data_IF_160457959171
#
_entry.id   IF_160457959171
#
_cell.length_a   1.000
_cell.length_b   1.000
_cell.length_c   1.000
_cell.angle_alpha   90.00
_cell.angle_beta   90.00
_cell.angle_gamma   90.00
#
_symmetry.space_group_name_H-M   'P 1'
#
loop_
_entity.id
_entity.type
_entity.pdbx_description
1 polymer ?
#
# COMPACT_ATOMS: atom_id res chain seq x y z
N UNK A 1 -4.57 -37.15 -0.77
CA UNK A 1 -4.43 -36.14 -2.17
C UNK A 1 -4.65 -34.69 -1.27
N UNK A 2 -3.71 -34.47 -0.29
CA UNK A 2 -3.60 -33.59 0.69
C UNK A 2 -3.89 -32.04 -0.52
N UNK A 3 -4.83 -31.20 -0.17
CA UNK A 3 -4.71 -29.87 -0.96
C UNK A 3 -3.92 -29.15 -0.33
N UNK A 4 -3.08 -28.79 -0.49
CA UNK A 4 -2.27 -27.75 0.37
C UNK A 4 -2.76 -26.53 0.25
N UNK A 5 -3.46 -25.53 1.63
CA UNK A 5 -4.04 -23.99 2.14
C UNK A 5 -3.12 -23.47 1.57
N UNK A 6 -2.57 -22.32 0.63
CA UNK A 6 -2.36 -20.88 0.63
C UNK A 6 -2.67 -20.35 2.06
N UNK A 7 -1.59 -20.21 3.05
CA UNK A 7 -2.05 -18.85 3.57
C UNK A 7 -1.91 -17.65 3.77
N UNK A 8 -2.81 -17.36 3.15
CA UNK A 8 -2.73 -16.03 2.37
C UNK A 8 -2.55 -15.06 3.59
N UNK A 9 -1.48 -14.59 4.04
CA UNK A 9 -0.60 -13.91 4.97
C UNK A 9 -1.85 -12.13 4.81
N UNK A 10 -2.36 -11.93 4.39
CA UNK A 10 -3.69 -10.61 4.57
C UNK A 10 -4.72 -10.65 4.79
N UNK A 11 -4.60 -12.22 5.28
CA UNK A 11 -6.12 -12.55 6.54
C UNK A 11 -6.46 -12.14 7.78
N UNK A 12 -5.06 -11.96 8.43
CA UNK A 12 -5.03 -11.96 9.65
C UNK A 12 -4.49 -10.27 9.68
N UNK A 13 -4.12 -9.98 8.87
CA UNK A 13 -3.74 -7.92 8.84
C UNK A 13 -5.49 -7.30 8.63
N UNK A 14 -6.62 -8.48 7.74
CA UNK A 14 -7.37 -7.39 7.42
C UNK A 14 -8.99 -8.48 7.56
N UNK A 15 -9.92 -9.07 8.53
CA UNK A 15 -10.50 -9.76 8.69
C UNK A 15 -11.70 -9.22 8.29
N UNK A 16 -11.63 -9.60 6.56
CA UNK A 16 -13.65 -8.75 5.97
C UNK A 16 -13.36 -8.33 4.85
N UNK A 17 -11.70 -8.76 4.06
CA UNK A 17 -11.45 -8.07 2.68
C UNK A 17 -11.67 -9.05 1.41
N UNK A 18 -12.35 -9.88 1.78
CA UNK A 18 -12.74 -11.07 0.14
C UNK A 18 -13.73 -11.22 -0.19
N UNK A 19 -15.04 -10.40 0.54
CA UNK A 19 -15.99 -10.36 0.09
C UNK A 19 -16.49 -9.99 -1.25
N UNK A 20 -16.53 -9.43 -2.23
CA UNK A 20 -16.52 -8.84 -3.17
C UNK A 20 -15.42 -8.64 -4.49
N UNK A 21 -15.17 -9.95 -5.54
CA UNK A 21 -14.25 -10.13 -6.29
C UNK A 21 -13.78 -9.31 -7.20
N UNK A 22 -12.56 -8.47 -7.01
CA UNK A 22 -11.33 -8.21 -7.24
C UNK A 22 -10.32 -8.60 -7.72
N UNK A 23 -9.85 -9.24 -8.36
CA UNK A 23 -8.59 -10.19 -9.02
C UNK A 23 -7.49 -8.83 -8.73
N UNK A 24 -6.83 -9.38 -7.57
CA UNK A 24 -5.59 -8.96 -6.75
C UNK A 24 -4.53 -10.02 -7.13
N UNK A 25 -4.79 -10.78 -8.57
CA UNK A 25 -3.72 -12.28 -8.18
C UNK A 25 -2.15 -11.19 -9.32
N UNK A 26 -2.40 -9.99 -9.61
CA UNK A 26 -1.15 -9.39 -9.55
C UNK A 26 -0.19 -8.32 -9.15
N UNK A 27 -1.63 -7.85 -8.31
CA UNK A 27 -0.58 -7.05 -6.84
C UNK A 27 0.16 -7.69 -5.64
N UNK A 28 1.36 -7.71 -5.43
CA UNK A 28 2.13 -7.86 -4.66
C UNK A 28 1.99 -7.51 -3.33
N UNK A 29 1.27 -7.73 -2.75
CA UNK A 29 1.40 -6.93 -1.38
C UNK A 29 2.17 -7.36 -0.41
N UNK A 30 3.79 -6.88 0.25
CA UNK A 30 4.39 -7.21 1.23
C UNK A 30 3.91 -6.67 2.77
N UNK A 31 4.11 -7.46 3.29
CA UNK A 31 4.47 -6.55 4.93
C UNK A 31 5.82 -6.48 5.29
N UNK A 32 6.03 -5.25 5.03
CA UNK A 32 7.96 -5.11 4.74
C UNK A 32 8.66 -5.31 6.41
N UNK A 33 9.49 -5.65 6.71
CA UNK A 33 10.22 -6.04 7.70
C UNK A 33 10.70 -4.90 7.57
N UNK A 34 11.08 -4.77 9.07
CA UNK A 34 11.92 -3.14 9.66
C UNK A 34 12.75 -2.86 9.77
N UNK A 35 13.04 -2.03 8.10
CA UNK A 35 14.40 -1.53 8.02
C UNK A 35 14.67 -0.16 8.65
N UNK A 36 16.12 -0.03 8.90
CA UNK A 36 17.00 0.84 9.63
C UNK A 36 16.28 2.06 9.54
N UNK A 37 16.93 3.25 10.94
CA UNK A 37 17.45 4.55 11.14
C UNK A 37 16.75 5.45 10.58
N UNK A 38 16.19 5.50 9.20
CA UNK A 38 15.74 6.39 8.08
C UNK A 38 14.50 5.69 7.38
N UNK A 39 14.14 4.37 7.48
CA UNK A 39 12.66 3.90 7.01
C UNK A 39 11.74 3.76 7.78
N UNK A 40 10.31 4.42 8.10
CA UNK A 40 9.48 4.98 8.04
C UNK A 40 9.05 3.39 8.21
N UNK A 41 9.21 2.38 9.32
CA UNK A 41 8.69 1.11 8.89
C UNK A 41 7.65 0.54 8.76
N UNK A 42 7.21 0.24 7.20
CA UNK A 42 6.25 0.26 6.80
C UNK A 42 5.44 -0.96 6.90
N UNK A 43 3.98 -0.75 7.73
CA UNK A 43 3.40 -2.28 7.62
C UNK A 43 2.33 -2.47 6.85
N UNK A 44 2.79 -2.15 5.50
CA UNK A 44 2.49 -2.75 4.21
C UNK A 44 3.11 -1.85 3.18
N UNK A 45 3.59 -2.91 1.47
CA UNK A 45 3.90 -2.32 1.05
C UNK A 45 3.20 -2.32 -0.16
N UNK A 46 2.83 -1.73 -1.37
CA UNK A 46 2.15 -1.76 -2.60
C UNK A 46 2.89 -1.26 -3.47
N UNK A 47 3.57 -1.69 -4.72
CA UNK A 47 4.32 -2.09 -5.69
C UNK A 47 3.81 -2.04 -6.75
N UNK A 48 3.93 -0.45 -7.33
CA UNK A 48 3.36 -0.50 -8.97
C UNK A 48 4.43 0.26 -9.93
N UNK A 49 5.35 -0.47 -9.64
CA UNK A 49 6.58 -0.47 -10.67
C UNK A 49 6.24 -0.75 -12.16
N UNK A 50 5.77 -0.01 -13.59
CA UNK A 50 5.43 -0.45 -14.75
C UNK A 50 4.11 -0.29 -14.47
N UNK A 51 3.12 0.17 -13.69
CA UNK A 51 1.67 0.09 -13.50
C UNK A 51 1.68 1.80 -14.03
N UNK A 52 1.36 2.32 -14.61
CA UNK A 52 0.49 3.51 -14.82
C UNK A 52 -1.06 3.82 -14.56
N UNK A 53 -1.64 2.88 -14.66
CA UNK A 53 -3.21 2.76 -14.82
C UNK A 53 -4.17 3.25 -13.83
N UNK A 54 -5.38 3.56 -14.38
CA UNK A 54 -6.49 4.00 -13.45
C UNK A 54 -6.71 2.53 -11.99
N UNK A 55 -6.33 1.63 -12.43
CA UNK A 55 -6.48 0.56 -11.21
C UNK A 55 -5.71 1.12 -10.10
N UNK A 56 -4.59 1.49 -10.45
CA UNK A 56 -3.69 1.46 -9.24
C UNK A 56 -4.13 2.26 -8.06
N UNK A 57 -4.77 3.56 -9.16
CA UNK A 57 -5.53 4.70 -7.99
C UNK A 57 -6.21 4.07 -7.01
N UNK A 58 -7.16 3.02 -8.20
CA UNK A 58 -8.40 2.87 -7.01
C UNK A 58 -8.06 1.40 -5.93
N UNK A 59 -7.08 0.96 -6.46
CA UNK A 59 -6.43 0.20 -5.01
C UNK A 59 -5.57 0.33 -3.90
N UNK A 60 -5.02 1.92 -4.20
CA UNK A 60 -4.18 3.17 -3.42
C UNK A 60 -5.43 3.59 -2.37
N UNK A 61 -6.68 3.78 -2.96
CA UNK A 61 -7.78 4.40 -2.25
C UNK A 61 -8.32 3.69 -1.66
N UNK A 62 -8.65 2.38 -1.87
CA UNK A 62 -9.52 1.28 -0.72
C UNK A 62 -8.17 0.95 0.05
N UNK A 63 -7.32 0.12 -0.43
CA UNK A 63 -6.18 0.52 0.71
C UNK A 63 -6.15 1.51 2.19
N UNK A 64 -5.89 2.51 1.84
CA UNK A 64 -6.15 3.86 2.72
C UNK A 64 -7.40 4.01 3.37
N UNK A 65 -8.57 3.43 2.56
CA UNK A 65 -9.66 3.38 3.35
C UNK A 65 -10.02 2.62 4.71
N UNK A 66 -9.42 1.24 4.22
CA UNK A 66 -9.14 -0.22 4.95
C UNK A 66 -8.30 -0.31 5.94
N UNK A 67 -7.12 0.81 5.87
CA UNK A 67 -6.39 1.00 7.32
C UNK A 67 -6.78 1.58 8.19
N UNK A 68 -6.05 0.51 9.05
CA UNK A 68 -6.27 0.73 10.49
C UNK A 68 -5.33 2.13 10.75
N UNK A 69 -6.10 2.75 12.42
CA UNK A 69 -5.53 4.25 12.70
C UNK A 69 -3.63 3.40 13.11
N UNK A 70 -2.52 3.82 13.03
CA UNK A 70 -1.14 4.00 13.53
C UNK A 70 -1.06 2.82 11.94
N UNK A 71 -1.33 2.54 11.25
CA UNK A 71 -0.54 1.60 10.21
C UNK A 71 0.18 2.83 9.36
N UNK A 72 1.19 2.51 9.11
CA UNK A 72 1.84 2.90 8.13
C UNK A 72 2.52 2.10 6.52
N UNK A 73 1.60 2.61 5.52
CA UNK A 73 2.08 2.23 3.92
C UNK A 73 3.11 2.86 3.06
N UNK A 74 3.90 2.09 2.44
CA UNK A 74 4.82 2.13 1.30
C UNK A 74 4.39 1.85 0.07
N UNK A 75 4.36 3.15 -0.34
CA UNK A 75 3.99 2.78 -2.09
C UNK A 75 5.24 3.35 -2.88
N UNK A 76 4.93 2.52 -4.10
CA UNK A 76 6.26 2.71 -4.99
C UNK A 76 5.81 2.63 -5.80
N UNK A 77 6.22 3.58 -6.98
CA UNK A 77 5.71 4.07 -8.44
C UNK A 77 6.63 4.26 -9.08
N UNK A 78 7.26 4.15 -10.35
CA UNK A 78 8.10 5.20 -11.04
C UNK A 78 6.71 6.17 -11.82
N UNK A 79 5.68 6.04 -11.80
CA UNK A 79 4.84 7.11 -12.76
C UNK A 79 4.84 8.28 -11.72
N UNK A 80 5.87 9.74 -12.09
CA UNK A 80 5.69 10.97 -11.58
C UNK A 80 4.18 11.49 -10.99
N UNK A 81 3.53 11.17 -12.07
CA UNK A 81 1.71 11.80 -12.18
C UNK A 81 1.23 11.03 -10.76
N UNK A 82 1.67 9.88 -10.20
CA UNK A 82 1.13 9.18 -9.13
C UNK A 82 1.77 9.98 -7.80
N UNK A 83 2.89 10.12 -8.21
CA UNK A 83 3.77 10.54 -6.82
C UNK A 83 3.29 12.02 -6.55
N UNK A 84 2.64 13.16 -7.36
CA UNK A 84 2.35 13.95 -7.50
C UNK A 84 0.87 14.22 -6.79
N UNK A 85 -0.07 13.18 -7.02
CA UNK A 85 -0.96 12.81 -6.29
C UNK A 85 -1.63 12.33 -5.18
N UNK A 86 -0.47 11.35 -5.25
CA UNK A 86 -1.11 10.45 -3.95
C UNK A 86 -0.64 11.16 -2.29
N UNK A 87 0.17 11.77 -2.11
CA UNK A 87 0.11 12.93 -1.25
C UNK A 87 -0.97 13.88 -0.66
N UNK A 88 -1.67 14.21 -2.07
CA UNK A 88 -2.74 15.42 -2.70
C UNK A 88 -3.99 14.36 -2.16
N UNK A 89 -4.75 13.38 -2.13
CA UNK A 89 -5.30 12.56 -1.82
C UNK A 89 -5.23 12.30 -0.08
N UNK A 90 -3.93 11.97 0.24
CA UNK A 90 -3.88 11.35 1.75
C UNK A 90 -4.85 11.82 2.85
N UNK A 91 -5.05 13.12 2.91
CA UNK A 91 -5.65 14.11 3.67
C UNK A 91 -6.86 13.41 4.03
N UNK A 92 -7.98 13.34 1.79
CA UNK A 92 -9.22 12.44 2.25
C UNK A 92 -9.95 11.26 2.41
N UNK A 93 -8.25 10.44 3.06
CA UNK A 93 -8.75 9.40 3.75
C UNK A 93 -7.71 9.13 5.07
N UNK A 94 -7.89 10.55 5.59
CA UNK A 94 -7.47 10.13 7.14
C UNK A 94 -6.26 9.90 7.36
N UNK A 95 -5.44 9.95 6.40
CA UNK A 95 -3.95 9.83 6.26
C UNK A 95 -3.44 10.84 6.20
N UNK A 96 -1.72 10.90 6.55
CA UNK A 96 -0.66 11.84 6.73
C UNK A 96 0.18 11.42 5.53
N UNK A 97 0.57 12.31 4.94
CA UNK A 97 2.15 12.07 4.31
C UNK A 97 3.57 12.25 5.12
N UNK A 98 4.47 11.25 5.13
CA UNK A 98 5.23 11.03 5.80
C UNK A 98 6.79 11.88 5.47
N UNK A 99 6.48 11.29 4.24
CA UNK A 99 7.67 11.32 2.86
C UNK A 99 7.61 10.78 1.63
N UNK A 100 7.97 11.12 0.67
CA UNK A 100 8.23 11.02 -0.61
C UNK A 100 9.51 10.96 -1.11
N UNK A 101 10.24 9.77 -1.28
CA UNK A 101 11.92 9.46 -1.22
C UNK A 101 12.00 8.73 -2.70
N UNK A 102 12.74 9.41 -3.46
CA UNK A 102 13.55 8.96 -4.76
C UNK A 102 14.89 7.96 -4.61
N UNK A 103 14.61 6.67 -5.00
CA UNK A 103 15.63 5.59 -4.18
C UNK A 103 15.91 4.73 -5.93
N UNK A 104 16.97 4.35 -6.47
CA UNK A 104 17.21 3.96 -7.79
C UNK A 104 15.81 3.36 -9.05
N UNK A 105 16.10 5.07 -9.36
CA UNK A 105 15.07 5.09 -10.43
C UNK A 105 13.22 4.35 -10.16
N UNK A 106 13.25 4.58 -8.76
CA UNK A 106 11.93 4.22 -8.13
C UNK A 106 11.00 5.54 -7.71
N UNK A 107 10.19 5.93 -6.96
CA UNK A 107 9.46 7.09 -6.12
C UNK A 107 8.96 5.92 -4.73
N UNK A 108 9.31 6.38 -3.61
CA UNK A 108 8.40 5.54 -2.50
C UNK A 108 7.87 6.56 -1.81
N UNK A 109 6.46 6.84 -1.25
CA UNK A 109 5.78 7.04 -0.68
C UNK A 109 5.45 6.72 0.48
N UNK A 110 6.15 7.71 1.60
CA UNK A 110 5.33 7.00 2.63
C UNK A 110 3.63 7.54 3.64
N UNK A 111 3.00 7.09 3.89
CA UNK A 111 1.69 7.74 4.36
C UNK A 111 1.05 6.65 6.07
N UNK A 112 0.51 7.42 6.69
CA UNK A 112 0.35 7.04 8.10
C UNK A 112 -1.32 6.93 8.18
N UNK A 113 -2.16 6.16 8.35
CA UNK A 113 -3.32 6.47 9.20
C UNK A 113 -3.55 6.43 10.22
N UNK A 114 -3.84 8.07 10.48
CA UNK A 114 -4.18 8.98 11.54
C UNK A 114 -5.48 9.03 12.26
N UNK A 115 -6.52 9.01 11.26
CA UNK A 115 -8.08 9.03 12.40
C UNK A 115 -8.69 7.22 12.24
N UNK A 116 -9.74 7.43 12.47
CA UNK A 116 -10.68 5.99 13.16
C UNK A 116 -11.97 6.07 12.45
#
# INVERSE_FOLDING_TARGET
>A
MARQESSDPLKHLLPGMFARGFDLSGLKVSVAQPAPANAYGADLQLDFLGQTCLRTNLVIKRVLASMRPGLVVEIVSDNLSAVETIPFMLPGHDCVHLATVHLDDCWKIFAKKVGA
#
